data_IF_611049614999
#
_entry.id   IF_611049614999
#
_cell.length_a   1.000
_cell.length_b   1.000
_cell.length_c   1.000
_cell.angle_alpha   90.00
_cell.angle_beta   90.00
_cell.angle_gamma   90.00
#
_symmetry.space_group_name_H-M   'P 1'
#
loop_
_entity.id
_entity.type
_entity.pdbx_description
1 polymer ?
#
# COMPACT_ATOMS: atom_id res chain seq x y z
N UNK A 1 -5.45 -5.97 17.70
CA UNK A 1 -6.06 -5.56 16.48
C UNK A 1 -7.34 -5.76 16.61
N UNK A 2 -7.76 -6.96 16.98
CA UNK A 2 -9.60 -6.77 16.89
C UNK A 2 -10.96 -6.62 17.68
N UNK A 3 -9.82 -5.82 18.88
CA UNK A 3 -10.78 -5.12 19.37
C UNK A 3 -10.51 -3.64 19.09
N UNK A 4 -9.53 -3.10 18.94
CA UNK A 4 -9.41 -1.77 18.35
C UNK A 4 -10.20 -1.45 16.78
N UNK A 5 -10.68 -0.15 17.35
CA UNK A 5 -11.81 -0.19 15.39
C UNK A 5 -10.93 0.39 14.68
N UNK A 6 -11.09 0.87 13.66
CA UNK A 6 -10.46 1.29 12.74
C UNK A 6 -11.38 2.93 12.40
N UNK A 7 -12.34 1.97 12.13
CA UNK A 7 -13.44 2.54 11.50
C UNK A 7 -14.87 1.99 12.56
N UNK A 8 -15.96 2.78 13.11
CA UNK A 8 -17.27 2.19 13.31
C UNK A 8 -17.96 1.00 12.80
N UNK A 9 -17.85 -0.14 13.31
CA UNK A 9 -18.04 -1.77 12.67
C UNK A 9 -16.86 -2.25 12.47
N UNK A 10 -15.72 -1.70 11.87
CA UNK A 10 -14.76 -2.53 11.37
C UNK A 10 -13.61 -2.79 12.11
N UNK A 11 -12.89 -3.54 13.33
CA UNK A 11 -11.54 -3.67 13.87
C UNK A 11 -10.42 -3.37 12.53
N UNK A 12 -9.06 -3.06 12.92
CA UNK A 12 -8.17 -2.70 12.76
C UNK A 12 -8.01 -4.30 11.71
N UNK A 13 -8.45 -5.46 12.59
CA UNK A 13 -7.11 -6.12 11.71
C UNK A 13 -8.96 -6.80 10.49
N UNK A 14 -9.63 -6.62 10.63
CA UNK A 14 -10.63 -6.48 9.68
C UNK A 14 -10.79 -5.97 8.25
N UNK A 15 -10.07 -4.37 8.54
CA UNK A 15 -9.40 -3.40 7.82
C UNK A 15 -8.07 -4.26 7.25
N UNK A 16 -7.02 -4.79 7.34
CA UNK A 16 -5.83 -5.69 6.80
C UNK A 16 -6.73 -6.37 6.40
N UNK A 17 -7.57 -6.95 6.15
CA UNK A 17 -8.03 -8.32 5.45
C UNK A 17 -9.05 -8.14 4.38
N UNK A 18 -9.85 -7.08 4.87
CA UNK A 18 -9.90 -5.93 3.80
C UNK A 18 -8.90 -5.45 2.35
N UNK A 19 -8.11 -5.19 2.82
CA UNK A 19 -7.18 -4.16 2.44
C UNK A 19 -6.24 -5.54 1.72
N UNK A 20 -6.37 -6.49 2.06
CA UNK A 20 -5.65 -8.15 1.62
C UNK A 20 -6.41 -8.18 0.17
N UNK A 21 -7.84 -8.52 0.92
CA UNK A 21 -8.87 -8.94 -0.01
C UNK A 21 -8.88 -8.41 -1.50
N UNK A 22 -8.90 -7.18 -1.01
CA UNK A 22 -8.85 -5.88 -2.80
C UNK A 22 -7.39 -6.23 -3.31
N UNK A 23 -6.46 -5.94 -2.38
CA UNK A 23 -5.17 -6.34 -3.28
C UNK A 23 -4.90 -7.57 -4.31
N UNK A 24 -5.83 -8.90 -3.77
CA UNK A 24 -6.04 -10.07 -4.34
C UNK A 24 -7.00 -9.97 -5.70
N UNK A 25 -7.55 -9.02 -5.60
CA UNK A 25 -8.87 -8.40 -6.63
C UNK A 25 -8.06 -7.76 -7.84
N UNK A 26 -7.28 -6.88 -7.16
CA UNK A 26 -6.44 -5.82 -7.90
C UNK A 26 -5.46 -6.41 -9.18
N UNK A 27 -4.48 -7.44 -8.22
CA UNK A 27 -3.83 -7.78 -8.97
C UNK A 27 -4.08 -9.08 -9.99
N UNK A 28 -5.33 -9.81 -9.72
CA UNK A 28 -6.25 -10.71 -10.58
C UNK A 28 -6.12 -10.23 -12.09
N UNK A 29 -6.36 -11.04 -13.16
CA UNK A 29 -6.43 -11.13 -14.68
C UNK A 29 -7.67 -10.31 -14.89
N UNK A 30 -8.80 -10.58 -13.59
CA UNK A 30 -10.21 -10.23 -13.63
C UNK A 30 -10.55 -9.56 -12.66
N UNK A 31 -10.28 -8.24 -12.75
CA UNK A 31 -10.89 -7.54 -11.05
C UNK A 31 -13.10 -7.91 -11.75
N UNK A 32 -12.42 -7.68 -9.97
CA UNK A 32 -14.70 -8.02 -9.68
C UNK A 32 -14.87 -6.57 -9.02
N UNK A 33 -14.75 -6.18 -8.24
CA UNK A 33 -14.91 -4.98 -7.52
C UNK A 33 -14.70 -3.99 -8.70
N UNK A 34 -15.20 -2.85 -7.75
CA UNK A 34 -15.20 -1.53 -8.66
C UNK A 34 -14.58 -0.72 -8.25
N UNK A 35 -13.30 -0.67 -9.40
CA UNK A 35 -12.36 0.05 -9.52
C UNK A 35 -12.11 1.45 -9.60
N UNK A 36 -11.30 2.29 -9.67
CA UNK A 36 -10.91 3.55 -10.59
C UNK A 36 -9.29 3.32 -10.99
N UNK A 37 -9.16 2.13 -11.57
CA UNK A 37 -7.88 1.84 -12.31
C UNK A 37 -7.01 2.43 -12.75
N UNK A 38 -6.40 2.19 -12.55
CA UNK A 38 -5.20 3.53 -13.15
C UNK A 38 -4.68 2.74 -14.63
N UNK A 39 -4.15 3.19 -15.42
CA UNK A 39 -3.00 3.15 -16.76
C UNK A 39 -2.10 1.93 -16.08
N UNK A 40 -1.49 2.80 -15.29
CA UNK A 40 0.19 1.92 -14.78
C UNK A 40 -0.21 0.65 -14.04
N UNK A 41 -1.15 0.18 -13.23
CA UNK A 41 -1.51 -0.37 -12.19
C UNK A 41 -0.96 -1.84 -12.78
N UNK A 42 -1.47 -2.28 -14.12
CA UNK A 42 -1.32 -3.45 -15.08
C UNK A 42 0.80 -3.87 -15.05
N UNK A 43 1.07 -2.76 -15.45
CA UNK A 43 2.70 -2.95 -15.06
C UNK A 43 3.57 -2.98 -14.29
N UNK A 44 2.73 -2.92 -13.05
CA UNK A 44 3.17 -3.37 -11.77
C UNK A 44 3.07 -4.36 -11.15
N UNK A 45 2.02 -5.00 -11.47
CA UNK A 45 1.64 -6.32 -11.29
C UNK A 45 2.82 -7.34 -11.47
N UNK A 46 3.81 -7.22 -12.50
CA UNK A 46 4.69 -8.86 -12.46
C UNK A 46 5.79 -8.25 -11.45
N UNK A 47 6.25 -7.09 -11.14
CA UNK A 47 6.84 -6.82 -10.27
C UNK A 47 6.85 -6.63 -8.88
N UNK A 48 5.72 -6.99 -8.35
CA UNK A 48 4.96 -7.15 -6.97
C UNK A 48 6.08 -7.95 -6.36
N UNK A 49 6.04 -7.79 -4.77
CA UNK A 49 6.96 -8.58 -4.22
C UNK A 49 5.79 -10.20 -4.09
N UNK A 50 6.58 -11.12 -3.45
CA UNK A 50 5.92 -12.43 -3.33
C UNK A 50 4.81 -12.16 -2.16
N UNK A 51 3.38 -12.79 -2.45
CA UNK A 51 2.63 -13.07 -2.41
C UNK A 51 1.78 -12.94 -0.85
N UNK A 52 3.03 -14.14 -0.50
CA UNK A 52 3.13 -14.07 1.17
C UNK A 52 3.28 -12.96 2.02
N UNK A 53 4.69 -12.56 1.48
CA UNK A 53 5.29 -11.15 1.70
C UNK A 53 3.95 -10.50 2.01
N UNK A 54 3.56 -9.60 1.15
CA UNK A 54 2.01 -9.14 0.70
C UNK A 54 1.27 -9.38 1.23
N UNK A 55 0.80 -10.41 1.64
CA UNK A 55 0.08 -10.61 2.74
C UNK A 55 -0.12 -10.66 4.42
N UNK A 56 1.50 -10.66 4.77
CA UNK A 56 1.47 -10.46 6.17
C UNK A 56 1.87 -8.79 6.22
N UNK A 57 2.11 -8.40 5.37
CA UNK A 57 2.22 -6.99 5.00
C UNK A 57 0.77 -6.00 5.20
N UNK A 58 -0.25 -6.27 4.38
CA UNK A 58 -1.33 -6.09 4.12
C UNK A 58 -2.50 -6.17 5.14
N UNK A 59 -2.38 -7.33 5.81
CA UNK A 59 -2.67 -7.79 6.72
C UNK A 59 -2.73 -7.33 8.25
N UNK A 60 -1.29 -6.70 8.25
CA UNK A 60 -0.30 -6.37 9.94
C UNK A 60 0.17 -5.04 9.95
N UNK A 61 -0.20 -4.12 8.37
CA UNK A 61 0.46 -2.93 8.45
C UNK A 61 0.13 -1.87 9.43
N UNK A 62 -1.11 -2.25 10.57
CA UNK A 62 -1.93 -1.10 11.07
C UNK A 62 -1.71 -2.02 12.43
N UNK A 63 -0.48 -3.21 12.80
CA UNK A 63 -0.80 -3.66 14.07
C UNK A 63 -0.25 -3.40 15.69
N UNK A 64 0.39 -1.65 15.07
CA UNK A 64 0.76 -0.85 16.33
C UNK A 64 -0.93 0.09 16.43
N UNK A 65 -1.23 0.40 16.09
CA UNK A 65 -2.54 1.37 16.14
C UNK A 65 -3.02 0.94 17.66
N UNK A 66 -3.30 -0.22 17.80
CA UNK A 66 -4.12 -0.53 19.40
C UNK A 66 -3.09 0.21 20.52
N UNK A 67 -2.09 0.49 20.13
CA UNK A 67 -0.94 0.99 21.28
C UNK A 67 -0.56 2.01 21.12
N UNK A 68 -1.04 3.51 20.42
CA UNK A 68 -1.22 4.51 19.86
C UNK A 68 -2.51 5.32 20.17
N UNK A 69 -3.59 4.94 19.85
CA UNK A 69 -4.55 5.40 19.90
C UNK A 69 -5.13 6.09 20.64
N UNK A 70 -5.19 7.20 20.68
CA UNK A 70 -5.92 8.41 21.42
C UNK A 70 -7.27 8.89 21.05
N UNK A 71 -8.06 9.78 21.66
CA UNK A 71 -9.64 10.25 21.15
C UNK A 71 -9.75 11.57 21.39
N UNK A 72 -9.73 12.16 20.71
CA UNK A 72 -9.98 14.14 21.38
C UNK A 72 -11.23 13.97 21.72
N UNK A 73 -11.57 15.47 22.29
CA UNK A 73 -12.65 15.70 22.71
C UNK A 73 -13.57 15.50 22.18
N UNK A 74 -13.58 15.98 20.73
CA UNK A 74 -14.59 15.59 19.78
C UNK A 74 -15.13 13.97 19.70
N UNK A 75 -14.58 13.04 20.11
CA UNK A 75 -14.56 11.23 19.67
C UNK A 75 -13.84 10.75 18.70
N UNK A 76 -12.91 11.72 18.21
CA UNK A 76 -12.21 11.17 16.99
C UNK A 76 -10.98 10.54 17.43
N UNK A 77 -11.21 9.39 16.80
CA UNK A 77 -9.73 8.77 16.99
C UNK A 77 -8.92 9.04 16.02
N UNK A 78 -7.07 9.03 16.70
CA UNK A 78 -5.94 9.47 16.37
C UNK A 78 -4.77 8.47 16.72
N UNK A 79 -3.80 7.97 15.74
CA UNK A 79 -3.33 7.01 15.57
C UNK A 79 -1.75 7.31 14.94
N UNK A 80 -1.15 8.49 15.90
CA UNK A 80 0.00 9.42 15.77
C UNK A 80 1.10 8.09 15.59
N UNK A 81 2.16 8.21 14.70
CA UNK A 81 3.33 7.42 14.39
C UNK A 81 2.84 5.97 14.33
N UNK A 82 2.06 5.72 13.81
CA UNK A 82 1.32 4.57 13.63
C UNK A 82 1.87 3.40 12.94
N UNK A 83 2.68 3.62 11.71
CA UNK A 83 3.62 3.18 11.11
C UNK A 83 4.77 2.78 11.93
N UNK A 84 5.10 3.83 12.27
CA UNK A 84 6.76 3.13 13.45
C UNK A 84 6.59 2.10 14.62
N UNK A 85 5.38 2.37 15.36
CA UNK A 85 4.68 1.46 16.14
C UNK A 85 4.23 -0.15 15.63
N UNK A 86 3.61 0.51 14.67
CA UNK A 86 3.80 -0.80 13.73
C UNK A 86 4.48 -1.75 13.68
N UNK A 87 5.30 -1.09 12.97
CA UNK A 87 6.89 -1.62 12.95
C UNK A 87 7.75 -2.30 13.92
N UNK A 88 7.63 -1.15 14.75
CA UNK A 88 8.30 -1.93 16.07
C UNK A 88 7.78 -3.15 17.17
N UNK A 89 6.21 -3.42 16.54
CA UNK A 89 5.06 -4.59 17.09
C UNK A 89 5.43 -5.88 16.04
N UNK A 90 5.54 -5.40 15.17
CA UNK A 90 5.83 -6.66 13.93
C UNK A 90 7.23 -7.20 14.52
N UNK A 91 8.38 -6.37 14.40
CA UNK A 91 9.69 -6.94 14.99
C UNK A 91 10.17 -7.36 15.87
N UNK A 92 8.77 -7.58 17.15
CA UNK A 92 8.88 -8.44 18.17
C UNK A 92 8.86 -10.12 17.97
N UNK A 93 8.03 -9.94 17.04
CA UNK A 93 7.63 -11.26 16.59
C UNK A 93 8.39 -12.23 14.87
N UNK A 94 9.41 -11.41 14.38
CA UNK A 94 9.97 -10.97 13.12
C UNK A 94 11.45 -12.18 13.38
N UNK A 95 11.26 -13.37 12.83
CA UNK A 95 12.23 -14.34 12.70
C UNK A 95 13.41 -14.51 11.70
N UNK A 96 12.37 -14.12 10.63
CA UNK A 96 12.98 -14.65 9.65
C UNK A 96 13.43 -13.25 8.39
N UNK A 97 14.41 -13.62 7.44
CA UNK A 97 14.62 -12.49 6.50
C UNK A 97 13.33 -11.93 6.09
N UNK A 98 12.30 -13.00 5.72
CA UNK A 98 11.02 -12.75 4.81
C UNK A 98 10.03 -11.63 5.99
N UNK A 99 10.26 -11.87 7.29
CA UNK A 99 9.30 -11.13 8.56
C UNK A 99 9.99 -9.81 8.22
N UNK A 100 11.47 -9.61 8.26
CA UNK A 100 12.35 -8.23 8.29
C UNK A 100 11.75 -7.26 7.22
N UNK A 101 11.45 -8.21 5.77
CA UNK A 101 11.39 -7.50 4.89
C UNK A 101 9.85 -7.01 4.96
N UNK A 102 8.69 -7.90 5.60
CA UNK A 102 7.45 -7.07 6.18
C UNK A 102 7.32 -5.65 6.72
N UNK A 103 8.07 -6.10 7.60
CA UNK A 103 8.52 -5.21 8.61
C UNK A 103 9.17 -3.66 7.70
N UNK A 104 9.55 -3.97 6.83
CA UNK A 104 10.32 -3.02 6.31
C UNK A 104 8.91 -2.15 5.09
N UNK A 105 8.07 -2.81 4.82
CA UNK A 105 7.15 -2.42 4.60
C UNK A 105 5.99 -1.86 5.48
N UNK A 106 5.54 -2.62 6.44
CA UNK A 106 5.13 -1.55 7.34
C UNK A 106 5.47 0.09 7.43
N UNK A 107 6.79 -0.04 8.04
CA UNK A 107 7.58 1.17 8.27
C UNK A 107 7.29 2.22 7.11
N UNK A 108 6.94 1.98 5.63
CA UNK A 108 6.93 2.63 4.46
C UNK A 108 5.99 2.84 4.43
N UNK A 109 5.22 2.32 4.90
CA UNK A 109 3.12 2.44 4.37
C UNK A 109 3.26 3.60 4.23
N UNK A 110 3.30 4.76 4.77
CA UNK A 110 2.88 6.20 4.67
C UNK A 110 3.49 6.69 3.84
N UNK A 111 4.68 6.00 3.34
CA UNK A 111 6.03 6.94 2.39
C UNK A 111 4.87 7.46 0.88
N UNK A 112 3.67 6.39 0.75
CA UNK A 112 2.94 6.80 -0.95
C UNK A 112 1.95 7.72 -0.45
N UNK A 113 2.01 8.16 0.66
CA UNK A 113 0.72 9.11 1.14
C UNK A 113 1.20 10.48 1.27
N UNK A 114 2.41 10.80 1.77
CA UNK A 114 3.18 11.91 2.29
C UNK A 114 4.56 12.68 1.45
N UNK A 115 5.01 11.68 0.49
CA UNK A 115 6.47 12.03 -0.17
C UNK A 115 5.35 13.57 -1.39
N UNK A 116 6.40 14.09 -0.99
CA UNK A 116 6.16 15.62 -1.78
C UNK A 116 7.18 15.85 -2.49
N UNK A 117 6.78 16.44 -4.04
CA UNK A 117 8.15 17.06 -4.84
C UNK A 117 8.58 15.69 -5.70
N UNK A 118 9.46 16.41 -7.12
CA UNK A 118 10.16 15.08 -7.71
C UNK A 118 11.23 14.78 -7.37
N UNK A 119 12.13 15.08 -6.90
CA UNK A 119 12.92 14.50 -6.10
C UNK A 119 12.99 12.96 -5.17
N UNK A 120 11.72 13.15 -4.13
CA UNK A 120 11.70 12.30 -3.29
C UNK A 120 11.08 11.19 -4.37
N UNK A 121 9.82 11.54 -4.93
CA UNK A 121 9.39 10.68 -5.73
C UNK A 121 10.64 9.30 -6.82
N UNK A 122 11.59 10.26 -7.08
CA UNK A 122 12.40 9.74 -7.68
C UNK A 122 13.34 8.98 -7.19
N UNK A 123 13.56 9.61 -6.13
CA UNK A 123 14.18 8.24 -4.80
C UNK A 123 12.96 6.75 -4.36
N UNK A 124 11.98 7.77 -4.38
CA UNK A 124 11.05 6.03 -4.26
C UNK A 124 10.90 5.57 -5.34
N UNK A 125 11.00 5.85 -6.36
CA UNK A 125 10.54 4.63 -7.17
C UNK A 125 11.81 3.99 -7.56
N UNK A 126 13.28 3.83 -7.12
CA UNK A 126 14.38 3.12 -7.53
C UNK A 126 13.91 2.21 -6.35
N UNK A 127 13.08 2.23 -5.54
CA UNK A 127 13.21 1.03 -4.46
C UNK A 127 12.65 -0.14 -4.66
N UNK A 128 13.02 -1.30 -4.92
CA UNK A 128 12.43 -2.42 -5.07
C UNK A 128 11.44 -2.63 -4.53
N UNK A 129 11.13 -2.50 -3.78
CA UNK A 129 9.47 -2.69 -2.89
C UNK A 129 8.78 -1.92 -3.61
N UNK A 130 8.66 -0.22 -4.56
CA UNK A 130 7.92 1.01 -4.97
C UNK A 130 6.85 -0.05 -5.89
N UNK A 131 6.83 -0.91 -6.34
CA UNK A 131 5.44 -1.42 -7.06
C UNK A 131 4.64 -2.01 -6.36
N UNK A 132 5.05 -3.20 -4.99
CA UNK A 132 4.33 -3.62 -4.18
C UNK A 132 3.83 -2.43 -3.35
N UNK A 133 4.00 -1.33 -2.96
CA UNK A 133 3.96 0.02 -2.13
C UNK A 133 2.76 0.57 -2.92
N UNK A 134 2.65 0.65 -4.34
CA UNK A 134 1.86 1.27 -5.04
C UNK A 134 1.05 0.81 -5.16
N UNK A 135 0.85 -0.72 -5.60
CA UNK A 135 -0.87 -1.08 -5.59
C UNK A 135 -1.36 -1.72 -3.97
N UNK A 136 -0.52 -1.63 -3.10
CA UNK A 136 -0.65 -1.99 -1.49
C UNK A 136 -1.66 -0.18 -1.23
N UNK A 137 -1.57 0.92 -1.97
CA UNK A 137 -1.55 2.06 -1.64
C UNK A 137 -3.31 2.06 -1.75
N UNK A 138 -3.53 1.35 -3.66
CA UNK A 138 -4.72 1.60 -4.44
C UNK A 138 -5.36 0.71 -3.78
N UNK A 139 -4.91 -0.41 -3.20
CA UNK A 139 -6.18 -1.16 -2.37
C UNK A 139 -6.72 -0.58 -1.14
N UNK A 140 -5.54 -0.05 -0.73
CA UNK A 140 -5.78 0.61 1.11
C UNK A 140 -6.99 1.48 0.51
N UNK A 141 -6.41 2.80 -0.02
CA UNK A 141 -7.57 4.17 -0.31
C UNK A 141 -9.26 3.28 -0.88
N UNK A 142 -9.13 2.17 -2.00
CA UNK A 142 -10.57 2.07 -2.35
C UNK A 142 -10.76 1.13 -0.75
N UNK A 143 -10.12 0.88 -0.44
CA UNK A 143 -11.11 -0.23 0.85
C UNK A 143 -11.65 1.39 1.82
N UNK A 144 -11.01 1.76 2.34
CA UNK A 144 -11.07 2.80 3.22
C UNK A 144 -12.55 3.89 2.23
N UNK A 145 -12.14 4.12 1.12
CA UNK A 145 -12.94 4.64 0.50
C UNK A 145 -14.79 3.46 0.40
N UNK A 146 -14.30 2.52 0.30
CA UNK A 146 -15.57 1.51 -0.09
C UNK A 146 -16.42 1.56 1.49
N UNK A 147 -15.70 1.30 2.36
CA UNK A 147 -16.73 1.24 3.25
C UNK A 147 -16.54 2.38 3.87
N UNK A 148 -16.71 3.86 3.69
CA UNK A 148 -17.27 5.09 3.99
C UNK A 148 -18.45 5.31 2.97
N UNK A 149 -18.47 4.72 2.06
CA UNK A 149 -19.36 5.00 0.95
C UNK A 149 -18.52 6.46 0.12
N UNK A 150 -17.54 6.50 0.10
CA UNK A 150 -16.99 7.68 -0.84
C UNK A 150 -15.81 7.77 -1.56
N UNK A 151 -16.15 6.85 -2.31
CA UNK A 151 -15.48 6.73 -3.83
C UNK A 151 -15.07 7.62 -4.76
N UNK A 152 -16.28 8.71 -4.70
CA UNK A 152 -16.32 9.97 -5.15
C UNK A 152 -16.14 11.02 -4.22
N UNK A 153 -15.64 10.90 -3.02
CA UNK A 153 -15.12 12.00 -2.23
C UNK A 153 -13.97 12.95 -2.75
N UNK A 154 -13.64 14.43 -2.65
CA UNK A 154 -12.64 14.77 -2.83
C UNK A 154 -11.16 14.13 -1.96
N UNK A 155 -11.29 13.67 -0.77
CA UNK A 155 -10.28 12.77 -0.07
C UNK A 155 -9.77 12.07 -0.62
N UNK A 156 -10.44 10.92 -1.63
CA UNK A 156 -10.51 9.90 -2.03
C UNK A 156 -9.42 10.32 -3.74
N UNK A 157 -10.16 11.02 -3.99
CA UNK A 157 -9.63 12.01 -5.57
C UNK A 157 -8.11 12.19 -5.36
N UNK A 158 -7.73 13.19 -4.18
CA UNK A 158 -6.77 13.77 -3.73
C UNK A 158 -5.21 12.35 -3.54
N UNK A 159 -5.83 11.78 -2.99
CA UNK A 159 -4.86 10.47 -2.57
C UNK A 159 -4.75 10.12 -4.16
N UNK A 160 -5.76 9.29 -4.77
CA UNK A 160 -6.07 8.24 -5.84
C UNK A 160 -4.81 9.11 -6.93
N UNK A 161 -4.94 10.65 -6.74
CA UNK A 161 -3.95 11.93 -7.74
C UNK A 161 -2.63 11.03 -8.06
N UNK A 162 -2.58 11.62 -6.12
CA UNK A 162 -1.06 11.08 -5.47
C UNK A 162 0.20 9.85 -6.20
N UNK A 163 -1.24 8.61 -5.78
CA UNK A 163 -0.52 7.14 -6.03
C UNK A 163 0.24 7.15 -7.41
N UNK A 164 -1.37 7.66 -7.64
CA UNK A 164 -1.09 7.76 -9.66
C UNK A 164 0.01 8.50 -10.57
N UNK A 165 0.05 9.70 -9.61
CA UNK A 165 1.53 10.73 -9.77
C UNK A 165 2.84 9.90 -10.14
N UNK A 166 2.64 8.77 -8.67
CA UNK A 166 4.01 7.67 -8.24
C UNK A 166 4.47 6.72 -9.12
N UNK A 167 2.83 6.15 -9.43
CA UNK A 167 2.46 5.27 -10.65
C UNK A 167 3.03 4.93 -11.81
N UNK A 168 2.65 6.70 -12.36
CA UNK A 168 2.74 6.88 -14.12
C UNK A 168 4.61 6.99 -13.99
N UNK A 169 4.98 7.25 -12.94
CA UNK A 169 6.73 7.92 -13.24
C UNK A 169 7.47 6.61 -12.99
N UNK A 170 7.13 5.42 -11.97
CA UNK A 170 7.29 3.94 -12.35
C UNK A 170 6.93 3.51 -13.40
N UNK A 171 6.10 3.53 -13.82
CA UNK A 171 5.51 2.31 -15.08
C UNK A 171 6.49 2.83 -16.14
N UNK A 172 7.18 4.10 -16.31
CA UNK A 172 7.90 4.88 -17.98
C UNK A 172 9.44 3.88 -17.64
N UNK A 173 9.84 3.81 -15.98
CA UNK A 173 11.05 3.20 -16.29
C UNK A 173 11.04 1.62 -16.23
N UNK A 174 9.73 1.24 -15.84
CA UNK A 174 9.75 -0.59 -16.13
C UNK A 174 9.30 -0.73 -17.73
N UNK A 175 9.12 0.28 -18.41
CA UNK A 175 8.88 -0.08 -19.66
C UNK A 175 10.09 0.36 -20.48
N UNK A 176 11.19 1.35 -20.31
CA UNK A 176 12.36 1.81 -20.86
C UNK A 176 12.88 0.31 -20.47
N UNK A 177 13.07 0.11 -19.04
CA UNK A 177 14.30 -1.49 -18.76
C UNK A 177 13.57 -2.63 -19.75
N UNK A 178 12.41 -2.73 -20.10
CA UNK A 178 11.83 -3.65 -21.59
C UNK A 178 12.30 -3.90 -22.30
N UNK A 179 12.62 -2.31 -23.24
CA UNK A 179 12.94 -1.98 -24.13
C UNK A 179 14.71 -2.32 -24.59
N UNK A 180 15.06 -2.05 -23.13
CA UNK A 180 16.27 -2.13 -23.13
C UNK A 180 16.87 -3.84 -23.67
N UNK A 181 16.08 -4.44 -22.87
CA UNK A 181 16.37 -5.87 -22.97
C UNK A 181 15.90 -6.83 -23.79
N UNK A 182 14.89 -6.19 -24.63
CA UNK A 182 14.56 -6.47 -25.84
C UNK A 182 15.70 -6.38 -26.82
N UNK A 183 16.03 -4.88 -26.82
CA UNK A 183 16.91 -4.40 -27.64
C UNK A 183 18.67 -5.55 -27.44
N UNK A 184 19.21 -5.36 -26.51
CA UNK A 184 20.19 -6.87 -25.99
C UNK A 184 19.87 -7.87 -26.68
N UNK A 185 18.92 -8.67 -26.51
CA UNK A 185 18.29 -9.89 -26.95
C UNK A 185 18.32 -9.78 -28.55
N UNK A 186 18.04 -8.91 -29.68
CA UNK A 186 17.78 -9.08 -30.48
C UNK A 186 19.12 -8.83 -30.97
N UNK A 187 20.20 -8.57 -30.75
CA UNK A 187 21.88 -8.14 -30.69
C UNK A 187 22.65 -9.05 -30.92
N UNK A 188 22.17 -10.74 -29.90
CA UNK A 188 22.79 -11.84 -29.51
C UNK A 188 22.06 -12.90 -30.68
#
# INVERSE_FOLDING_TARGET
MKKCEQFPGMSVLDHGMDVFARYLDLISPEPKLKWRMPEWASAMKPHQLPLDIMQHYLIYHDCGKPFCRTVDEDGRQHFTNHAQISYDTWMQYAETPEDEQVGKLILADMDIHTIKGAAAIDEFIKRPEAPSLILAGLAEIHSNASWLHQLDSDTFKIKWKQISRIGKKLAVLYEHEADLQSNQQAQR
#
